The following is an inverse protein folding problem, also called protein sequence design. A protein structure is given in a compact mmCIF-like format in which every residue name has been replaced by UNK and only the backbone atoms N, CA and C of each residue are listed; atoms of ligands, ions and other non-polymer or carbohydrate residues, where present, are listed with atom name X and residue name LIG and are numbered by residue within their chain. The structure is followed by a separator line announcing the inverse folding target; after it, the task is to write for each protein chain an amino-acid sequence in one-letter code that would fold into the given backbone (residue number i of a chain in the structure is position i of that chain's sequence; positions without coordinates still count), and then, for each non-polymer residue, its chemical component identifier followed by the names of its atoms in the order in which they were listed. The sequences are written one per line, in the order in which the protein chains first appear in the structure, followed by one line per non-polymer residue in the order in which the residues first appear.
data_IF_370456721432
#
_entry.id   IF_370456721432
#
_cell.length_a   1.000
_cell.length_b   1.000
_cell.length_c   1.000
_cell.angle_alpha   90.00
_cell.angle_beta   90.00
_cell.angle_gamma   90.00
#
_symmetry.space_group_name_H-M   'P 1'
#
loop_
_entity.id
_entity.type
_entity.pdbx_description
1 polymer ?
#
# COMPACT_ATOMS: atom_id res chain seq x y z
N UNK A 1 -1.61 14.83 6.05
CA UNK A 1 -2.04 15.63 4.61
C UNK A 1 -2.19 14.61 3.45
N UNK A 2 -3.65 13.90 3.52
CA UNK A 2 -4.05 12.76 3.14
C UNK A 2 -3.60 13.16 1.42
N UNK A 3 -3.71 11.63 0.79
CA UNK A 3 -3.36 12.02 -1.01
C UNK A 3 -4.80 12.36 -1.42
N UNK A 4 -4.61 13.08 -1.64
CA UNK A 4 -6.06 14.32 -2.69
C UNK A 4 -5.96 13.42 -3.83
N UNK A 5 -5.04 12.82 -4.50
CA UNK A 5 -5.35 12.14 -5.83
C UNK A 5 -5.79 10.81 -5.56
N UNK A 6 -5.70 10.24 -4.61
CA UNK A 6 -6.47 9.29 -4.10
C UNK A 6 -7.72 9.07 -4.06
N UNK A 7 -8.30 10.10 -2.98
CA UNK A 7 -9.71 10.51 -3.13
C UNK A 7 -10.22 10.76 -4.14
N UNK A 8 -9.56 11.61 -4.92
CA UNK A 8 -10.32 12.36 -6.36
C UNK A 8 -10.21 11.21 -7.40
N UNK A 9 -9.29 10.38 -7.16
CA UNK A 9 -9.69 9.21 -8.63
C UNK A 9 -10.86 8.03 -7.83
N UNK A 10 -11.18 8.08 -6.70
CA UNK A 10 -12.20 7.49 -5.98
C UNK A 10 -13.55 7.86 -6.23
N UNK A 11 -13.99 9.47 -6.24
CA UNK A 11 -14.51 9.51 -6.28
C UNK A 11 -14.97 10.44 -7.50
N UNK A 12 -14.37 10.65 -8.36
CA UNK A 12 -14.40 11.25 -10.20
C UNK A 12 -15.02 9.68 -10.55
N UNK A 13 -14.54 8.41 -9.93
CA UNK A 13 -14.77 6.84 -10.81
C UNK A 13 -17.15 7.19 -10.34
N UNK A 14 -17.31 7.94 -9.46
CA UNK A 14 -19.01 7.64 -9.00
C UNK A 14 -19.45 8.87 -9.10
N UNK A 15 -19.14 9.92 -8.75
CA UNK A 15 -19.91 11.06 -9.55
C UNK A 15 -19.70 11.95 -9.89
N UNK A 16 -20.28 12.15 -10.99
CA UNK A 16 -20.67 13.16 -12.28
C UNK A 16 -19.50 13.88 -12.77
N UNK A 17 -19.17 13.79 -13.96
CA UNK A 17 -18.05 14.38 -14.84
C UNK A 17 -18.10 16.43 -14.82
N UNK A 18 -18.89 16.71 -13.64
CA UNK A 18 -19.51 18.46 -14.13
C UNK A 18 -19.03 18.69 -12.89
N UNK A 19 -18.44 18.49 -11.35
CA UNK A 19 -18.05 19.16 -10.50
C UNK A 19 -16.77 18.96 -10.29
N UNK A 20 -16.42 20.28 -9.99
CA UNK A 20 -14.57 20.44 -8.89
C UNK A 20 -14.63 20.37 -7.98
N UNK A 21 -13.01 20.57 -7.75
CA UNK A 21 -12.57 19.42 -6.36
C UNK A 21 -13.04 19.85 -5.31
N UNK A 22 -13.21 21.45 -5.34
CA UNK A 22 -13.15 22.69 -4.44
C UNK A 22 -15.11 22.66 -4.04
N UNK A 23 -15.42 22.42 -4.18
CA UNK A 23 -17.36 21.76 -4.48
C UNK A 23 -17.30 20.16 -3.62
N UNK A 24 -16.77 19.66 -4.33
CA UNK A 24 -16.97 18.52 -3.08
C UNK A 24 -16.25 18.65 -1.69
N UNK A 25 -15.41 18.69 -1.58
CA UNK A 25 -14.71 19.47 -0.01
C UNK A 25 -15.62 19.89 0.51
N UNK A 26 -15.89 21.02 -0.33
CA UNK A 26 -17.36 22.40 0.58
C UNK A 26 -18.54 21.31 0.84
N UNK A 27 -18.79 20.56 0.15
CA UNK A 27 -20.30 19.60 0.58
C UNK A 27 -19.89 18.72 1.62
N UNK A 28 -18.22 18.15 2.00
CA UNK A 28 -18.63 17.29 2.25
C UNK A 28 -18.19 17.36 3.70
N UNK A 29 -17.43 19.10 3.71
CA UNK A 29 -17.62 19.65 4.84
C UNK A 29 -18.90 20.11 5.72
N UNK A 30 -19.66 20.66 4.96
CA UNK A 30 -21.00 21.15 5.06
C UNK A 30 -21.70 19.90 5.84
N UNK A 31 -21.98 18.53 5.25
CA UNK A 31 -22.58 17.56 5.42
C UNK A 31 -22.01 17.40 7.02
N UNK A 32 -21.06 17.57 7.30
CA UNK A 32 -20.13 17.20 8.67
C UNK A 32 -20.27 18.00 9.60
N UNK A 33 -20.33 19.57 9.16
CA UNK A 33 -21.09 20.48 9.75
C UNK A 33 -22.30 20.57 10.43
N UNK A 34 -23.12 19.96 9.07
CA UNK A 34 -24.60 19.98 9.84
C UNK A 34 -25.15 19.06 10.48
N UNK A 35 -24.31 17.50 10.18
CA UNK A 35 -24.49 16.59 11.34
C UNK A 35 -24.18 16.79 12.87
N UNK A 36 -22.53 17.50 12.77
CA UNK A 36 -22.34 18.00 14.43
C UNK A 36 -23.32 19.00 14.63
N UNK A 37 -23.48 19.82 14.16
CA UNK A 37 -24.51 20.84 14.72
C UNK A 37 -25.82 20.55 14.92
N UNK A 38 -26.29 19.48 14.23
CA UNK A 38 -27.72 18.94 14.49
C UNK A 38 -27.55 17.71 15.89
N UNK A 39 -26.46 16.89 16.20
CA UNK A 39 -26.34 16.41 17.14
C UNK A 39 -25.68 17.54 18.15
N UNK A 40 -24.86 18.40 18.56
CA UNK A 40 -24.61 19.62 19.31
C UNK A 40 -25.67 19.74 19.31
N UNK A 41 -26.73 20.53 18.46
CA UNK A 41 -28.41 21.11 18.83
C UNK A 41 -28.92 20.25 19.85
N UNK A 42 -29.45 19.13 19.70
CA UNK A 42 -30.49 17.83 20.02
C UNK A 42 -29.45 17.88 21.39
N UNK A 43 -28.22 17.60 21.59
CA UNK A 43 -27.74 17.58 23.44
C UNK A 43 -27.71 18.76 24.27
N UNK A 44 -27.69 20.02 23.03
CA UNK A 44 -28.03 21.24 23.62
C UNK A 44 -29.61 21.54 24.63
N UNK A 45 -30.51 21.02 23.39
CA UNK A 45 -32.00 20.97 24.19
C UNK A 45 -32.28 20.17 25.06
N UNK A 46 -31.76 19.24 24.67
CA UNK A 46 -31.92 17.90 26.28
C UNK A 46 -31.36 18.46 27.04
N UNK A 47 -30.22 19.32 27.25
CA UNK A 47 -29.74 20.13 28.31
C UNK A 47 -30.79 21.21 29.02
N UNK A 48 -31.03 22.02 27.94
CA UNK A 48 -31.67 22.75 28.47
C UNK A 48 -33.21 22.45 28.87
N UNK A 49 -33.59 21.44 28.58
CA UNK A 49 -35.23 21.06 28.74
C UNK A 49 -34.79 20.66 30.10
N UNK A 50 -33.75 19.68 30.62
CA UNK A 50 -33.28 19.41 32.29
C UNK A 50 -32.81 20.26 33.25
N UNK A 51 -32.38 21.41 32.68
CA UNK A 51 -31.75 22.76 33.61
C UNK A 51 -33.14 23.30 33.68
N UNK A 52 -34.19 23.81 32.69
CA UNK A 52 -35.75 24.05 32.69
C UNK A 52 -36.77 23.06 34.05
N UNK A 53 -36.62 21.96 33.76
CA UNK A 53 -37.10 20.89 34.75
C UNK A 53 -37.14 21.18 36.26
N UNK A 54 -35.30 21.38 36.27
CA UNK A 54 -34.60 21.22 37.76
C UNK A 54 -34.41 22.55 38.08
N UNK A 55 -34.94 23.60 37.89
CA UNK A 55 -34.54 25.40 37.67
C UNK A 55 -34.23 25.75 39.30
N UNK A 56 -35.39 24.86 40.20
CA UNK A 56 -35.50 25.19 41.60
C UNK A 56 -34.56 24.31 42.65
N UNK A 57 -34.36 23.01 41.93
CA UNK A 57 -33.00 21.96 42.40
C UNK A 57 -32.04 22.64 43.06
N UNK A 58 -31.60 22.41 44.02
CA UNK A 58 -30.49 22.99 44.89
C UNK A 58 -29.32 22.24 44.28
N UNK A 59 -29.75 21.01 43.82
CA UNK A 59 -28.54 20.43 43.23
C UNK A 59 -28.08 20.51 41.71
N UNK A 60 -28.80 21.54 40.99
CA UNK A 60 -29.40 21.56 39.82
C UNK A 60 -27.51 21.74 38.99
N UNK A 61 -26.87 22.29 39.55
CA UNK A 61 -25.34 22.54 39.06
C UNK A 61 -24.79 21.04 39.25
N UNK A 62 -24.94 19.82 39.70
CA UNK A 62 -24.01 19.15 39.91
C UNK A 62 -25.04 17.91 39.19
N UNK A 63 -26.22 18.44 38.89
CA UNK A 63 -27.04 17.80 37.69
C UNK A 63 -26.67 18.04 36.12
N UNK A 64 -26.20 19.33 36.25
CA UNK A 64 -25.59 19.95 35.11
C UNK A 64 -24.53 19.38 34.47
N UNK A 65 -23.88 19.77 35.45
CA UNK A 65 -21.80 18.78 35.44
C UNK A 65 -22.02 17.75 35.04
N UNK A 66 -22.95 16.75 36.33
CA UNK A 66 -22.90 15.40 35.95
C UNK A 66 -23.63 14.94 34.07
N UNK A 67 -24.19 15.68 33.85
CA UNK A 67 -25.02 15.53 32.65
C UNK A 67 -23.80 16.01 31.22
N UNK A 68 -23.10 17.17 31.66
CA UNK A 68 -21.98 17.67 30.91
C UNK A 68 -20.92 16.34 30.64
N UNK A 69 -20.76 16.31 31.40
CA UNK A 69 -19.61 14.81 31.58
C UNK A 69 -19.91 14.09 30.79
N UNK A 70 -21.53 13.10 31.26
CA UNK A 70 -22.35 12.02 30.55
C UNK A 70 -22.53 12.50 28.93
N UNK A 71 -22.40 13.34 28.77
CA UNK A 71 -22.91 14.02 27.17
C UNK A 71 -20.95 13.68 26.39
N UNK A 72 -20.84 12.57 26.50
CA UNK A 72 -19.67 11.58 25.87
C UNK A 72 -19.92 12.48 24.47
N UNK A 73 -19.70 13.70 23.94
CA UNK A 73 -19.59 14.53 22.50
C UNK A 73 -18.96 13.03 21.97
N UNK A 74 -18.63 11.76 21.61
CA UNK A 74 -18.70 10.71 20.44
C UNK A 74 -18.56 11.99 19.09
N UNK A 75 -17.95 12.03 18.74
CA UNK A 75 -17.75 12.03 17.32
C UNK A 75 -18.53 11.03 16.74
N UNK A 76 -19.78 10.75 16.50
CA UNK A 76 -20.48 9.59 16.19
C UNK A 76 -19.48 8.42 15.51
N UNK A 77 -18.94 7.54 16.21
CA UNK A 77 -18.75 6.33 15.10
C UNK A 77 -18.66 6.59 13.75
N UNK A 78 -17.31 6.60 13.43
CA UNK A 78 -17.80 6.69 11.60
C UNK A 78 -18.27 5.37 11.20
N UNK A 79 -19.46 5.43 11.35
CA UNK A 79 -19.89 4.70 10.22
C UNK A 79 -20.05 4.73 8.90
N UNK A 80 -18.74 4.41 8.24
CA UNK A 80 -18.55 4.14 6.98
C UNK A 80 -19.48 3.86 6.11
N UNK A 81 -20.47 2.92 6.49
CA UNK A 81 -21.46 2.22 5.43
C UNK A 81 -22.67 3.58 5.39
N UNK A 82 -22.81 4.44 6.83
CA UNK A 82 -23.56 5.19 6.83
C UNK A 82 -23.13 6.26 5.62
N UNK A 83 -22.16 7.14 5.81
CA UNK A 83 -21.98 7.96 4.90
C UNK A 83 -21.77 7.66 3.73
N UNK A 84 -21.22 6.54 3.27
CA UNK A 84 -21.47 6.02 2.10
C UNK A 84 -22.85 5.55 1.39
N UNK A 85 -23.71 5.25 2.42
CA UNK A 85 -24.88 5.29 1.81
C UNK A 85 -25.66 6.51 1.42
N UNK A 86 -25.72 7.36 2.37
CA UNK A 86 -25.97 9.11 2.46
C UNK A 86 -25.69 9.79 0.95
N UNK A 87 -24.26 9.47 0.34
CA UNK A 87 -23.98 9.86 -0.84
C UNK A 87 -24.38 8.81 -2.01
N UNK A 88 -24.50 8.02 -1.66
CA UNK A 88 -25.61 6.87 -3.26
C UNK A 88 -26.33 7.34 -2.83
N UNK A 89 -27.48 7.46 -2.07
CA UNK A 89 -28.79 7.81 -1.84
C UNK A 89 -28.94 9.36 -2.27
N UNK A 90 -28.17 10.40 -2.38
CA UNK A 90 -27.68 11.26 -2.88
C UNK A 90 -27.96 12.07 -4.43
N UNK A 91 -26.74 10.93 -5.08
CA UNK A 91 -26.20 10.66 -6.28
C UNK A 91 -27.08 9.59 -7.15
N UNK A 92 -28.64 9.10 -6.16
CA UNK A 92 -29.10 8.46 -6.95
C UNK A 92 -28.81 7.40 -7.79
N UNK A 93 -27.99 6.20 -6.88
CA UNK A 93 -27.83 4.97 -6.62
C UNK A 93 -27.79 4.23 -5.45
N UNK A 94 -28.64 2.96 -6.59
CA UNK A 94 -28.86 2.27 -4.63
C UNK A 94 -27.43 1.30 -4.55
N UNK A 95 -27.02 1.67 -3.26
CA UNK A 95 -25.18 0.60 -2.74
C UNK A 95 -25.97 -0.30 -2.06
N UNK A 96 -25.29 -1.71 -2.20
CA UNK A 96 -25.75 -2.42 -1.28
C UNK A 96 -24.56 -3.39 -0.67
N UNK A 97 -24.48 -3.74 0.27
CA UNK A 97 -23.18 -4.23 0.74
C UNK A 97 -23.33 -5.72 -0.09
N UNK A 98 -22.40 -6.40 -0.68
CA UNK A 98 -22.66 -7.64 -1.69
C UNK A 98 -22.31 -8.66 -0.82
N UNK A 99 -22.57 -10.30 -1.04
CA UNK A 99 -21.76 -11.05 -0.60
C UNK A 99 -20.25 -11.03 -0.54
N UNK A 100 -19.46 -10.36 -1.27
CA UNK A 100 -18.37 -10.58 -1.07
C UNK A 100 -17.44 -9.14 -0.12
N UNK A 101 -18.19 -8.10 -0.02
CA UNK A 101 -17.81 -7.34 1.63
C UNK A 101 -18.06 -7.68 2.22
N UNK A 102 -19.21 -8.86 2.73
CA UNK A 102 -19.87 -8.89 3.79
C UNK A 102 -18.69 -10.30 4.08
N UNK A 103 -18.33 -11.26 3.44
CA UNK A 103 -16.79 -12.37 3.16
C UNK A 103 -15.60 -11.65 3.26
N UNK A 104 -15.53 -10.48 2.51
CA UNK A 104 -14.10 -9.78 3.15
C UNK A 104 -13.66 -9.21 4.37
N UNK A 105 -15.11 -8.24 5.42
CA UNK A 105 -15.09 -7.94 6.51
C UNK A 105 -14.87 -9.49 7.55
N UNK A 106 -15.89 -10.65 7.33
CA UNK A 106 -15.80 -11.68 8.08
C UNK A 106 -14.51 -12.31 7.93
N UNK A 107 -13.65 -12.51 6.68
CA UNK A 107 -12.33 -13.13 6.77
C UNK A 107 -11.37 -12.15 7.37
N UNK A 108 -11.35 -10.95 7.06
CA UNK A 108 -10.60 -9.90 8.27
C UNK A 108 -11.07 -10.47 9.56
N UNK A 109 -12.00 -10.82 10.06
CA UNK A 109 -12.37 -10.62 11.41
C UNK A 109 -11.75 -12.05 12.40
N UNK A 110 -12.10 -13.25 11.21
CA UNK A 110 -11.75 -14.35 11.19
C UNK A 110 -10.43 -15.10 11.11
N UNK A 111 -9.28 -13.52 10.18
CA UNK A 111 -7.79 -14.18 10.24
C UNK A 111 -7.24 -14.17 11.56
N UNK A 112 -6.27 -15.43 10.99
CA UNK A 112 -5.07 -16.09 12.41
C UNK A 112 -4.35 -15.00 12.52
N UNK A 113 -4.36 -13.98 13.50
CA UNK A 113 -2.71 -13.58 13.74
C UNK A 113 -2.11 -14.50 14.92
N UNK A 114 -0.86 -13.91 14.58
CA UNK A 114 0.00 -14.71 15.09
C UNK A 114 1.48 -13.50 16.16
N UNK A 115 1.80 -13.82 17.09
CA UNK A 115 2.99 -13.62 18.26
C UNK A 115 3.78 -14.54 18.33
N UNK A 116 5.34 -14.40 17.86
CA UNK A 116 6.41 -15.13 17.86
C UNK A 116 6.23 -16.74 17.97
N UNK A 117 6.78 -16.92 18.81
CA UNK A 117 6.64 -18.51 19.13
C UNK A 117 5.75 -19.48 19.64
N UNK A 118 4.93 -18.84 20.34
CA UNK A 118 3.52 -18.97 21.06
C UNK A 118 2.05 -18.97 20.28
N UNK A 119 1.74 -20.64 19.81
CA UNK A 119 0.36 -20.60 19.38
C UNK A 119 -0.81 -21.22 20.88
N UNK A 120 -0.76 -19.83 21.34
CA UNK A 120 -1.76 -20.39 22.36
C UNK A 120 -2.74 -19.98 21.99
N UNK A 121 -4.07 -20.88 21.52
CA UNK A 121 -5.36 -20.08 20.93
C UNK A 121 -5.89 -19.31 21.64
N UNK A 122 -5.63 -18.96 23.23
CA UNK A 122 -6.39 -17.86 23.75
C UNK A 122 -5.71 -16.57 23.36
N UNK A 123 -4.34 -16.79 23.10
CA UNK A 123 -3.35 -15.51 22.33
C UNK A 123 -4.15 -15.33 21.24
N UNK A 124 -4.55 -16.15 20.25
CA UNK A 124 -5.11 -15.75 18.81
C UNK A 124 -6.77 -15.68 19.25
N UNK A 125 -7.29 -15.77 20.01
CA UNK A 125 -8.19 -15.14 20.18
C UNK A 125 -8.36 -13.75 20.64
N UNK A 126 -8.01 -13.49 21.87
CA UNK A 126 -7.67 -12.15 22.09
C UNK A 126 -7.12 -11.41 21.43
N UNK A 127 -6.04 -11.53 20.21
CA UNK A 127 -5.88 -10.70 19.45
C UNK A 127 -7.00 -10.60 18.53
N UNK A 128 -7.68 -11.60 17.94
CA UNK A 128 -8.65 -11.32 17.41
C UNK A 128 -9.99 -10.13 17.78
N UNK A 129 -10.04 -10.57 19.20
CA UNK A 129 -11.04 -9.83 20.03
C UNK A 129 -10.43 -7.98 19.82
N UNK A 130 -9.28 -7.56 20.12
CA UNK A 130 -8.73 -6.46 19.79
C UNK A 130 -8.65 -6.23 18.83
N UNK A 131 -8.12 -6.64 17.21
CA UNK A 131 -8.09 -6.34 16.05
C UNK A 131 -9.53 -5.69 15.91
N UNK A 132 -10.85 -6.77 15.89
CA UNK A 132 -12.36 -6.76 15.80
C UNK A 132 -12.51 -5.18 16.58
N UNK A 133 -12.35 -4.83 17.47
CA UNK A 133 -12.16 -3.97 18.46
C UNK A 133 -11.64 -2.23 17.81
N UNK A 134 -10.58 -2.80 16.81
CA UNK A 134 -9.97 -1.35 16.42
C UNK A 134 -10.86 -1.40 15.04
N UNK A 135 -11.29 -2.52 14.35
CA UNK A 135 -12.04 -2.56 12.79
C UNK A 135 -13.54 -1.56 13.65
N UNK A 136 -14.40 -2.00 14.63
CA UNK A 136 -15.33 -1.44 15.07
C UNK A 136 -14.99 0.33 15.22
N UNK A 137 -14.20 0.50 15.57
CA UNK A 137 -14.15 2.01 16.20
C UNK A 137 -13.69 1.95 17.56
N UNK A 138 -14.35 0.80 18.34
CA UNK A 138 -13.88 0.67 19.62
C UNK A 138 -12.48 1.15 20.48
N UNK A 139 -11.63 0.84 19.67
CA UNK A 139 -9.90 1.46 19.94
C UNK A 139 -9.48 1.69 18.95
N UNK A 140 -8.64 3.34 18.83
CA UNK A 140 -8.28 3.58 17.88
C UNK A 140 -6.55 2.99 17.25
N UNK A 141 -6.60 3.18 16.22
CA UNK A 141 -5.15 2.77 15.48
C UNK A 141 -4.42 2.51 16.48
N UNK A 142 -3.55 4.25 17.21
CA UNK A 142 -2.56 4.73 18.21
C UNK A 142 -2.65 3.73 19.58
N UNK A 143 -4.02 3.03 20.00
CA UNK A 143 -4.27 2.95 21.13
C UNK A 143 -4.05 1.06 21.03
N UNK A 144 -4.13 0.72 19.50
CA UNK A 144 -3.98 -0.70 19.78
C UNK A 144 -2.74 -1.77 20.32
N UNK A 145 -1.08 -1.44 19.93
CA UNK A 145 -0.50 -1.41 21.11
C UNK A 145 -0.76 -1.34 22.25
N UNK A 146 -1.07 -0.14 22.79
CA UNK A 146 -0.96 -0.30 24.15
C UNK A 146 -1.84 -1.05 24.63
N UNK A 147 -2.78 -1.47 24.08
CA UNK A 147 -4.11 -2.58 24.51
C UNK A 147 -3.45 -4.12 24.53
N UNK A 148 -2.63 -4.12 23.09
CA UNK A 148 -2.12 -5.42 23.65
C UNK A 148 -1.28 -5.81 23.81
N UNK A 149 -0.48 -4.52 24.64
CA UNK A 149 0.95 -4.94 26.04
C UNK A 149 -0.07 -5.11 27.20
N UNK A 150 -1.19 -4.00 27.54
CA UNK A 150 -1.82 -4.50 29.10
C UNK A 150 -2.36 -5.68 28.81
N UNK A 151 -3.17 -5.89 27.67
CA UNK A 151 -3.83 -7.34 27.74
C UNK A 151 -2.71 -8.54 27.97
N UNK A 152 -1.42 -8.42 27.55
CA UNK A 152 -0.89 -9.72 27.27
C UNK A 152 0.73 -9.72 28.33
N UNK A 153 0.87 -8.76 29.25
CA UNK A 153 0.83 -8.25 30.71
C UNK A 153 0.97 -9.65 31.22
N UNK A 154 2.12 -10.00 31.67
CA UNK A 154 2.24 -11.25 32.44
C UNK A 154 2.35 -12.81 31.85
N UNK A 155 1.94 -12.85 30.44
CA UNK A 155 1.75 -13.82 29.21
C UNK A 155 2.93 -13.80 28.34
N UNK A 156 3.60 -12.69 28.10
CA UNK A 156 4.58 -12.55 27.04
C UNK A 156 5.40 -11.16 27.40
N UNK A 157 6.68 -11.62 27.46
CA UNK A 157 7.89 -11.35 28.21
C UNK A 157 7.99 -9.90 26.27
N UNK A 158 7.47 -8.99 26.40
CA UNK A 158 7.52 -8.21 25.33
C UNK A 158 7.58 -6.74 25.58
N UNK A 159 8.35 -5.93 24.89
CA UNK A 159 8.10 -4.53 24.69
C UNK A 159 7.21 -4.11 23.92
N UNK A 160 6.70 -2.71 24.03
CA UNK A 160 5.99 -2.09 23.69
C UNK A 160 6.31 -2.13 21.75
N UNK A 161 7.35 -1.72 21.84
CA UNK A 161 7.42 -1.92 20.08
C UNK A 161 7.08 -3.45 19.56
N UNK A 162 7.18 -4.27 20.11
CA UNK A 162 7.21 -5.83 19.53
C UNK A 162 5.30 -5.56 19.35
N UNK A 163 4.82 -5.25 20.05
CA UNK A 163 3.14 -5.18 20.03
C UNK A 163 2.62 -4.08 19.13
N UNK A 164 3.74 -2.95 18.56
CA UNK A 164 3.29 -2.12 17.59
C UNK A 164 3.40 -2.57 16.21
N UNK A 165 4.48 -3.48 16.50
CA UNK A 165 5.15 -3.75 15.20
C UNK A 165 4.24 -5.08 15.18
N UNK A 166 2.97 -6.01 15.55
CA UNK A 166 2.39 -6.78 15.78
C UNK A 166 1.03 -6.32 14.99
N UNK A 167 1.18 -5.00 15.32
CA UNK A 167 -0.41 -4.13 14.95
C UNK A 167 -0.16 -3.37 13.58
N UNK A 168 1.26 -3.57 13.49
CA UNK A 168 0.91 -2.66 11.94
C UNK A 168 0.97 -3.30 10.98
N UNK A 169 1.91 -5.13 11.46
CA UNK A 169 1.42 -6.02 10.70
C UNK A 169 -0.06 -6.65 10.29
N UNK A 170 -0.41 -6.96 10.72
CA UNK A 170 -1.81 -7.00 11.28
C UNK A 170 -2.79 -5.95 10.27
N UNK A 171 -2.78 -4.66 10.70
CA UNK A 171 -3.29 -3.41 9.94
C UNK A 171 -2.96 -3.41 8.45
N UNK A 172 -1.62 -3.96 8.38
CA UNK A 172 -0.67 -3.85 6.80
C UNK A 172 -1.31 -4.85 6.13
N UNK A 173 -1.36 -6.07 6.48
CA UNK A 173 -2.01 -6.86 5.84
C UNK A 173 -3.67 -7.32 5.37
N UNK A 174 -4.58 -6.36 6.87
CA UNK A 174 -6.08 -6.60 6.27
C UNK A 174 -6.37 -5.37 5.41
N UNK A 175 -5.46 -4.00 5.10
CA UNK A 175 -5.71 -2.82 3.98
C UNK A 175 -5.52 -3.47 2.86
N UNK A 176 -3.92 -4.20 2.54
CA UNK A 176 -3.62 -4.70 1.02
C UNK A 176 -5.17 -5.56 0.98
N UNK A 177 -5.68 -6.93 1.81
CA UNK A 177 -6.57 -7.87 1.54
C UNK A 177 -7.62 -7.11 0.93
N UNK A 178 -8.15 -6.07 1.72
CA UNK A 178 -9.86 -5.25 1.87
C UNK A 178 -9.31 -4.93 0.30
N UNK A 179 -8.00 -3.94 -0.03
CA UNK A 179 -7.72 -3.46 -1.33
C UNK A 179 -8.16 -4.46 -2.76
N UNK A 180 -7.32 -5.71 -2.24
CA UNK A 180 -7.78 -6.48 -3.49
C UNK A 180 -9.49 -6.97 -3.40
N UNK A 181 -9.40 -7.43 -2.96
CA UNK A 181 -11.11 -8.02 -2.69
C UNK A 181 -11.66 -6.62 -2.94
N UNK A 182 -11.78 -5.77 -3.08
CA UNK A 182 -12.56 -4.03 -3.32
C UNK A 182 -12.09 -4.22 -5.19
N UNK A 183 -11.03 -4.17 -5.45
CA UNK A 183 -10.85 -3.91 -6.75
C UNK A 183 -10.55 -5.09 -7.62
N UNK A 184 -10.96 -6.61 -7.14
CA UNK A 184 -11.40 -7.44 -7.93
C UNK A 184 -13.16 -7.21 -8.80
N UNK A 185 -13.67 -6.58 -8.20
CA UNK A 185 -14.98 -6.37 -8.21
C UNK A 185 -15.06 -5.83 -9.56
N UNK A 186 -13.94 -4.96 -10.30
CA UNK A 186 -14.04 -4.03 -11.06
C UNK A 186 -13.18 -4.43 -11.89
N UNK A 187 -12.96 -5.96 -12.03
CA UNK A 187 -12.39 -6.15 -13.12
C UNK A 187 -10.79 -6.04 -13.41
N UNK A 188 -10.16 -5.05 -12.76
CA UNK A 188 -9.09 -5.02 -12.03
C UNK A 188 -7.93 -5.92 -12.66
N UNK A 189 -6.68 -5.84 -13.68
CA UNK A 189 -5.88 -6.26 -14.42
C UNK A 189 -4.95 -6.73 -13.50
N UNK A 190 -4.24 -5.41 -12.79
CA UNK A 190 -2.94 -5.51 -12.35
C UNK A 190 -2.89 -4.63 -10.93
N UNK A 191 -1.79 -5.12 -10.22
CA UNK A 191 -1.29 -4.07 -9.02
C UNK A 191 -0.15 -3.47 -9.37
N UNK A 192 -0.20 -2.19 -9.09
CA UNK A 192 1.28 -1.93 -8.15
C UNK A 192 1.50 -1.70 -6.87
N UNK A 193 3.04 -2.45 -7.07
CA UNK A 193 3.57 -2.66 -5.08
C UNK A 193 4.04 -1.05 -5.29
N UNK A 194 3.58 -0.55 -3.93
CA UNK A 194 4.38 0.80 -3.53
C UNK A 194 4.42 0.91 -2.19
N UNK A 195 6.03 1.12 -2.09
CA UNK A 195 6.87 1.46 -0.89
C UNK A 195 6.84 2.75 -0.61
N UNK A 196 6.91 3.17 0.51
CA UNK A 196 7.54 4.35 1.25
C UNK A 196 8.84 4.49 1.16
N UNK A 197 9.29 4.72 0.25
CA UNK A 197 11.11 4.93 -0.03
C UNK A 197 12.06 6.22 0.97
N UNK A 198 12.44 5.74 2.20
CA UNK A 198 12.91 6.49 3.28
C UNK A 198 14.10 5.79 3.46
N UNK A 199 14.61 6.09 4.84
CA UNK A 199 16.10 5.57 5.60
C UNK A 199 15.95 4.34 5.82
N UNK A 200 14.41 4.40 6.58
CA UNK A 200 13.98 2.97 7.00
C UNK A 200 13.40 1.85 5.53
N UNK A 201 13.50 1.71 4.91
CA UNK A 201 13.20 0.66 4.25
C UNK A 201 13.96 -0.39 3.27
N UNK A 202 13.58 -1.39 4.25
CA UNK A 202 14.47 -2.78 3.61
C UNK A 202 14.27 -2.68 2.29
N UNK A 203 15.68 -3.88 2.15
CA UNK A 203 15.89 -4.24 0.87
C UNK A 203 15.22 -4.79 0.06
N UNK A 204 14.22 -5.33 0.56
CA UNK A 204 12.83 -6.32 -0.37
C UNK A 204 11.91 -5.29 -0.82
N UNK A 205 11.38 -4.35 0.07
CA UNK A 205 10.25 -3.32 -0.13
C UNK A 205 11.08 -2.27 -1.16
N UNK A 206 12.12 -1.69 -1.22
CA UNK A 206 12.95 -0.89 -2.21
C UNK A 206 12.65 -1.71 -3.58
N UNK A 207 13.12 -2.92 -3.38
CA UNK A 207 13.11 -3.93 -4.83
C UNK A 207 12.27 -4.63 -5.34
N UNK A 208 11.01 -4.62 -4.67
CA UNK A 208 9.81 -4.63 -4.80
C UNK A 208 8.61 -3.62 -5.36
N UNK A 209 9.28 -1.96 -4.99
CA UNK A 209 8.21 -0.99 -5.13
C UNK A 209 8.65 -0.62 -7.06
N UNK A 210 7.29 -0.32 -7.55
CA UNK A 210 7.13 0.33 -8.78
C UNK A 210 6.80 -1.12 -9.52
N UNK A 211 6.82 -2.52 -8.97
CA UNK A 211 6.97 -3.72 -9.67
C UNK A 211 4.83 -3.98 -9.99
N UNK A 212 4.46 -4.23 -11.08
CA UNK A 212 3.20 -4.64 -11.83
C UNK A 212 3.34 -5.93 -11.51
N UNK A 213 2.37 -6.88 -10.69
CA UNK A 213 1.87 -7.93 -10.59
C UNK A 213 0.42 -8.15 -11.21
N UNK A 214 0.02 -9.27 -12.32
CA UNK A 214 -1.49 -9.65 -12.40
C UNK A 214 -2.24 -9.64 -11.17
N UNK A 215 -3.44 -9.17 -11.21
CA UNK A 215 -4.42 -9.46 -10.65
C UNK A 215 -4.90 -10.85 -9.60
N UNK A 216 -4.70 -12.29 -11.32
CA UNK A 216 -5.02 -13.41 -10.97
C UNK A 216 -3.94 -13.61 -9.39
N UNK A 217 -2.78 -13.57 -9.43
CA UNK A 217 -1.27 -13.69 -8.81
C UNK A 217 -1.93 -13.09 -7.08
N UNK A 218 -2.29 -11.90 -7.31
CA UNK A 218 -2.51 -11.57 -5.91
C UNK A 218 -3.60 -12.17 -5.54
N UNK A 219 -4.67 -12.03 -6.03
CA UNK A 219 -6.40 -12.69 -5.49
C UNK A 219 -5.87 -14.20 -5.27
N UNK A 220 -5.48 -14.79 -6.25
CA UNK A 220 -5.06 -16.38 -5.81
C UNK A 220 -4.04 -16.36 -4.24
N UNK A 221 -3.27 -15.04 -3.83
CA UNK A 221 -2.31 -15.89 -2.83
C UNK A 221 -3.37 -14.91 -1.77
N UNK A 222 -4.34 -14.09 -1.93
CA UNK A 222 -4.99 -13.58 -1.48
C UNK A 222 -5.73 -14.77 -0.49
N UNK A 223 -6.54 -15.02 -1.37
CA UNK A 223 -7.62 -16.17 -1.24
C UNK A 223 -6.79 -17.10 -0.30
N UNK A 224 -5.96 -17.57 -0.56
CA UNK A 224 -5.13 -18.31 0.04
C UNK A 224 -4.76 -17.96 1.94
N UNK A 225 -4.15 -16.83 2.20
CA UNK A 225 -4.07 -16.14 3.34
C UNK A 225 -5.88 -16.33 3.68
N UNK A 226 -6.25 -15.99 3.14
CA UNK A 226 -7.63 -15.34 3.67
C UNK A 226 -8.46 -16.93 4.34
N UNK A 227 -8.52 -18.18 2.94
CA UNK A 227 -8.51 -19.54 3.44
C UNK A 227 -7.80 -20.59 4.34
N UNK A 228 -6.63 -19.64 4.83
CA UNK A 228 -5.62 -20.40 5.72
C UNK A 228 -6.83 -20.94 7.14
N UNK A 229 -6.49 -22.39 7.19
CA UNK A 229 -6.55 -23.13 8.64
C UNK A 229 -6.32 -22.59 10.04
N UNK A 230 -4.69 -22.75 9.72
CA UNK A 230 -3.53 -22.52 11.19
C UNK A 230 -2.64 -21.80 10.70
N UNK A 231 -1.69 -21.81 11.21
CA UNK A 231 -0.39 -20.69 11.11
C UNK A 231 0.52 -21.12 10.09
N UNK A 232 0.60 -22.38 10.00
CA UNK A 232 1.53 -22.71 9.31
C UNK A 232 1.19 -22.53 7.86
N UNK A 233 0.18 -23.21 7.18
CA UNK A 233 -1.35 -22.51 6.25
C UNK A 233 -0.66 -20.84 6.12
N UNK A 234 -0.78 -20.02 6.86
CA UNK A 234 -0.96 -19.10 6.78
C UNK A 234 0.79 -18.03 6.40
N UNK A 235 2.06 -19.18 7.17
CA UNK A 235 2.96 -18.53 6.91
C UNK A 235 3.10 -19.25 5.51
N UNK A 236 3.02 -20.18 4.71
CA UNK A 236 2.67 -20.88 3.71
C UNK A 236 2.54 -19.94 2.45
N UNK A 237 1.42 -19.76 2.80
CA UNK A 237 0.50 -18.30 1.78
C UNK A 237 0.94 -17.07 1.62
N UNK A 238 1.98 -16.82 2.62
CA UNK A 238 2.58 -15.28 2.36
C UNK A 238 3.71 -15.58 3.27
N UNK A 239 5.21 -15.64 2.55
CA UNK A 239 6.58 -15.65 2.61
C UNK A 239 7.07 -14.20 3.16
N UNK A 240 7.99 -13.91 3.87
CA UNK A 240 8.56 -13.39 4.50
C UNK A 240 10.14 -12.97 3.95
N UNK A 241 10.85 -12.27 3.15
CA UNK A 241 11.72 -11.93 2.82
C UNK A 241 12.62 -10.89 3.48
N UNK A 242 13.97 -10.79 3.40
CA UNK A 242 14.82 -9.81 3.84
C UNK A 242 15.53 -9.41 2.40
N UNK A 243 16.13 -10.46 1.84
CA UNK A 243 16.92 -9.77 0.41
C UNK A 243 15.72 -9.62 -0.60
N UNK A 244 16.79 -8.72 -1.44
CA UNK A 244 15.80 -7.97 -2.39
C UNK A 244 15.51 -9.11 -3.72
N UNK A 245 14.47 -8.54 -3.94
CA UNK A 245 13.64 -9.54 -5.34
C UNK A 245 14.36 -8.95 -6.49
N UNK A 246 15.08 -9.88 -7.23
CA UNK A 246 15.31 -9.57 -8.41
C UNK A 246 14.79 -10.07 -9.57
N UNK A 247 13.95 -10.89 -9.48
CA UNK A 247 13.62 -12.22 -10.43
C UNK A 247 12.32 -11.81 -11.52
N UNK A 248 12.15 -12.12 -12.29
CA UNK A 248 10.83 -11.62 -13.35
C UNK A 248 9.59 -12.86 -12.99
N UNK A 249 9.81 -13.70 -12.53
CA UNK A 249 8.44 -14.53 -12.01
C UNK A 249 8.17 -14.56 -10.35
N UNK A 250 7.04 -14.09 -10.05
CA UNK A 250 7.11 -13.94 -8.19
C UNK A 250 7.14 -15.32 -7.91
N UNK A 251 7.29 -16.26 -6.92
CA UNK A 251 6.42 -17.36 -6.46
C UNK A 251 5.01 -17.10 -5.81
N UNK A 252 4.27 -18.04 -5.75
CA UNK A 252 2.81 -17.81 -5.63
C UNK A 252 2.60 -17.44 -4.20
N UNK A 253 3.53 -17.66 -3.25
CA UNK A 253 3.02 -17.36 -2.13
C UNK A 253 4.12 -16.05 -1.71
N UNK A 254 4.29 -15.12 -2.92
CA UNK A 254 5.02 -13.57 -2.86
C UNK A 254 4.61 -12.09 -3.45
N UNK A 255 4.17 -11.52 -3.46
CA UNK A 255 3.92 -10.17 -4.04
C UNK A 255 2.63 -9.83 -2.91
N UNK A 256 1.89 -9.99 -2.55
CA UNK A 256 0.71 -9.62 -1.40
C UNK A 256 1.34 -8.95 -0.26
N UNK A 257 1.76 -7.52 0.07
CA UNK A 257 2.56 -7.12 1.44
C UNK A 257 1.47 -7.33 2.57
N UNK A 258 2.26 -8.07 3.41
CA UNK A 258 3.66 -7.34 4.09
C UNK A 258 5.01 -8.50 3.79
N UNK A 259 6.02 -7.77 3.05
CA UNK A 259 6.97 -8.61 3.10
C UNK A 259 7.99 -8.74 3.90
N UNK A 260 7.94 -8.43 5.38
CA UNK A 260 8.53 -8.59 6.69
C UNK A 260 7.96 -7.91 7.89
N UNK A 261 8.31 -7.91 9.01
CA UNK A 261 7.83 -7.43 10.29
C UNK A 261 7.62 -6.05 9.99
N UNK A 262 6.68 -5.33 10.28
CA UNK A 262 6.42 -3.84 10.28
C UNK A 262 6.54 -3.30 8.88
N UNK A 263 6.25 -3.50 7.82
CA UNK A 263 6.05 -3.72 6.73
C UNK A 263 4.90 -2.09 6.15
N UNK A 264 5.69 -1.59 5.69
CA UNK A 264 4.83 0.00 5.18
C UNK A 264 4.11 -0.09 3.99
N UNK A 265 4.12 -1.09 2.87
CA UNK A 265 4.02 -1.44 1.67
C UNK A 265 2.28 -1.37 1.36
N UNK A 266 2.10 -0.80 -0.01
CA UNK A 266 0.86 -1.25 -0.42
C UNK A 266 0.63 -1.37 -1.87
N UNK A 267 -0.41 -2.33 -2.12
CA UNK A 267 -0.84 -2.37 -3.24
C UNK A 267 -1.52 -1.52 -3.84
N UNK A 268 -1.63 -0.93 -5.19
CA UNK A 268 -2.70 -0.06 -5.79
C UNK A 268 -3.04 -0.31 -6.81
N UNK A 269 -4.43 -0.64 -7.47
CA UNK A 269 -5.11 -1.34 -8.63
C UNK A 269 -4.29 -0.48 -9.58
N UNK A 270 -3.88 -0.93 -10.92
CA UNK A 270 -3.52 0.07 -12.05
C UNK A 270 -3.83 -0.65 -13.25
N UNK A 271 -3.67 0.38 -14.33
CA UNK A 271 -4.13 -0.32 -15.86
C UNK A 271 -2.87 0.05 -16.52
N UNK A 272 -2.45 -0.79 -17.44
CA UNK A 272 -1.25 -0.63 -18.23
C UNK A 272 -1.82 0.18 -19.58
N UNK A 273 -1.48 1.40 -19.84
CA UNK A 273 -1.29 1.98 -21.18
C UNK A 273 0.02 1.98 -21.74
N UNK A 274 -0.24 2.33 -23.15
CA UNK A 274 0.88 2.59 -24.23
C UNK A 274 0.88 4.09 -24.76
N UNK A 275 1.90 4.46 -24.41
CA UNK A 275 1.83 6.12 -25.16
C UNK A 275 2.98 6.01 -25.58
N UNK A 276 2.77 6.97 -26.54
CA UNK A 276 4.31 7.60 -27.28
C UNK A 276 4.80 8.99 -27.20
N UNK A 277 6.30 9.25 -26.65
CA UNK A 277 6.38 10.96 -26.26
C UNK A 277 7.60 10.70 -26.60
N UNK A 278 7.68 12.06 -27.98
CA UNK A 278 9.19 12.27 -28.77
C UNK A 278 9.69 11.37 -29.48
N UNK A 279 8.63 9.60 -30.35
CA UNK A 279 8.98 8.76 -30.86
C UNK A 279 9.42 7.54 -30.60
N UNK A 280 9.27 7.61 -28.63
CA UNK A 280 9.08 6.49 -27.62
C UNK A 280 8.22 5.99 -27.22
N UNK A 281 7.92 4.84 -27.30
CA UNK A 281 6.72 4.04 -27.00
C UNK A 281 6.88 3.50 -25.85
N UNK A 282 5.95 4.34 -24.60
CA UNK A 282 6.60 3.77 -23.25
C UNK A 282 4.68 3.00 -22.87
N UNK A 283 5.47 1.59 -22.18
CA UNK A 283 4.07 1.03 -21.28
C UNK A 283 4.36 1.29 -20.38
N UNK A 284 2.96 2.22 -19.41
CA UNK A 284 3.31 2.45 -17.74
C UNK A 284 1.95 2.87 -17.25
N UNK A 285 1.85 2.68 -16.46
CA UNK A 285 0.55 2.87 -15.04
C UNK A 285 0.13 4.19 -15.03
N UNK A 286 0.25 5.25 -15.47
CA UNK A 286 0.07 6.52 -15.43
C UNK A 286 0.62 7.60 -16.67
N UNK A 287 0.45 8.52 -17.22
CA UNK A 287 0.96 9.76 -17.98
C UNK A 287 2.38 9.84 -17.33
N UNK A 288 3.44 10.29 -17.92
CA UNK A 288 4.77 11.18 -17.24
C UNK A 288 4.39 12.30 -16.97
N UNK A 289 4.89 12.50 -15.43
CA UNK A 289 4.58 13.78 -14.79
C UNK A 289 5.58 14.56 -15.23
N UNK A 290 5.66 15.72 -15.16
CA UNK A 290 6.25 17.22 -15.84
C UNK A 290 8.29 16.76 -15.12
N UNK A 291 7.99 16.27 -13.96
CA UNK A 291 9.51 15.82 -13.73
C UNK A 291 9.95 14.69 -13.88
N UNK A 292 9.55 13.93 -15.01
CA UNK A 292 9.54 12.72 -15.14
C UNK A 292 10.12 12.75 -17.02
N UNK A 293 11.31 12.06 -17.11
CA UNK A 293 11.87 12.08 -18.60
C UNK A 293 11.50 10.62 -19.35
N UNK A 294 11.11 9.73 -18.50
CA UNK A 294 10.80 8.28 -18.91
C UNK A 294 10.29 7.52 -17.74
N UNK A 295 8.51 6.64 -18.17
CA UNK A 295 8.18 6.07 -17.06
C UNK A 295 8.09 4.72 -17.94
N UNK A 296 8.65 3.56 -17.53
CA UNK A 296 8.32 2.67 -18.66
C UNK A 296 8.35 1.37 -17.56
N UNK A 297 7.31 0.24 -17.63
CA UNK A 297 7.57 -1.02 -17.49
C UNK A 297 8.51 -1.61 -17.53
N UNK A 298 9.88 -2.28 -17.31
CA UNK A 298 10.84 -2.72 -17.44
C UNK A 298 10.74 -4.96 -17.77
N UNK A 299 11.59 -5.03 -18.76
CA UNK A 299 11.29 -6.56 -18.98
C UNK A 299 11.43 -7.47 -17.63
N UNK A 300 11.43 -7.57 -16.57
CA UNK A 300 11.61 -8.01 -14.96
C UNK A 300 9.52 -7.60 -14.53
N UNK A 301 9.12 -6.47 -15.00
CA UNK A 301 7.80 -6.23 -14.81
C UNK A 301 8.01 -4.86 -13.61
N UNK A 302 8.42 -3.92 -13.52
CA UNK A 302 8.55 -2.69 -12.58
C UNK A 302 8.90 -1.76 -13.51
N UNK A 303 7.83 -0.98 -13.14
CA UNK A 303 7.63 0.40 -13.57
C UNK A 303 8.43 1.31 -13.27
N UNK A 304 9.69 1.24 -14.26
CA UNK A 304 10.83 2.38 -13.51
C UNK A 304 10.69 4.00 -14.26
N UNK A 305 11.40 4.50 -13.40
CA UNK A 305 11.62 6.52 -13.67
C UNK A 305 12.71 6.83 -14.14
N UNK A 306 13.05 7.69 -14.93
CA UNK A 306 13.87 8.32 -14.69
C UNK A 306 13.13 9.57 -14.60
N UNK A 307 13.62 10.61 -13.53
CA UNK A 307 13.41 11.79 -12.71
C UNK A 307 14.67 12.94 -13.54
N UNK A 308 14.06 14.32 -14.40
CA UNK A 308 15.05 15.15 -14.45
C UNK A 308 15.84 15.58 -14.30
N UNK A 309 15.12 15.58 -12.29
CA UNK A 309 16.40 15.89 -11.25
C UNK A 309 17.75 14.74 -11.22
N UNK A 310 18.02 13.60 -12.24
CA UNK A 310 18.88 13.12 -11.54
C UNK A 310 19.62 13.52 -13.34
N UNK A 311 20.38 14.52 -12.92
CA UNK A 311 21.27 15.02 -14.00
C UNK A 311 22.29 13.90 -14.42
N UNK A 312 22.64 12.56 -13.21
CA UNK A 312 23.87 12.22 -13.75
C UNK A 312 23.83 11.64 -15.26
N UNK A 313 22.53 10.60 -15.83
CA UNK A 313 22.91 10.65 -16.66
C UNK A 313 22.49 11.66 -18.27
N UNK A 314 22.07 12.89 -17.88
CA UNK A 314 22.29 13.69 -18.46
C UNK A 314 23.90 14.98 -18.88
N UNK A 315 24.31 14.90 -17.58
CA UNK A 315 26.03 15.42 -17.39
C UNK A 315 26.63 14.29 -17.65
N UNK A 316 26.57 13.40 -17.53
CA UNK A 316 28.01 12.19 -17.73
C UNK A 316 27.64 11.25 -19.38
N UNK A 317 26.55 10.99 -19.19
CA UNK A 317 25.74 9.79 -20.58
C UNK A 317 24.97 11.05 -21.57
N UNK A 318 25.79 11.93 -22.44
CA UNK A 318 24.74 12.77 -23.20
C UNK A 318 24.63 11.87 -24.08
N UNK A 319 25.04 11.30 -25.01
CA UNK A 319 24.78 9.68 -25.97
C UNK A 319 23.34 8.72 -25.20
N UNK A 320 23.04 8.97 -24.07
CA UNK A 320 22.21 8.13 -23.56
C UNK A 320 20.87 8.60 -23.78
N UNK A 321 19.95 8.65 -24.60
CA UNK A 321 18.82 9.47 -24.67
C UNK A 321 17.07 8.53 -23.91
N UNK A 322 16.31 9.40 -24.10
CA UNK A 322 14.92 8.28 -23.33
C UNK A 322 14.51 6.75 -24.48
N UNK A 323 15.06 6.86 -25.74
CA UNK A 323 14.85 6.20 -26.56
C UNK A 323 16.20 4.50 -26.36
N UNK A 324 17.23 5.51 -25.72
CA UNK A 324 18.08 4.25 -25.84
C UNK A 324 18.04 3.38 -24.19
N UNK A 325 17.48 4.14 -23.01
CA UNK A 325 16.94 4.08 -21.73
C UNK A 325 15.41 2.77 -22.07
N UNK A 326 14.57 3.32 -22.97
CA UNK A 326 13.63 1.97 -22.91
C UNK A 326 13.75 1.10 -23.61
N UNK A 327 14.56 1.05 -24.47
CA UNK A 327 15.22 -0.43 -25.54
C UNK A 327 16.36 -0.97 -24.31
N UNK A 328 16.97 -0.51 -23.41
CA UNK A 328 17.72 -1.11 -22.69
C UNK A 328 16.54 -2.12 -21.66
N UNK A 329 16.14 -1.21 -20.63
CA UNK A 329 14.63 -1.43 -20.46
C UNK A 329 14.28 -2.99 -20.62
N UNK A 330 13.78 -2.82 -21.81
CA UNK A 330 13.02 -3.86 -22.74
C UNK A 330 14.43 -4.94 -23.19
N UNK A 331 15.14 -5.00 -22.87
CA UNK A 331 16.52 -6.19 -23.29
C UNK A 331 16.89 -6.15 -22.31
N UNK A 332 16.53 -5.93 -21.10
CA UNK A 332 17.44 -6.35 -19.42
C UNK A 332 17.48 -8.24 -20.03
N UNK A 333 18.78 -8.68 -19.68
CA UNK A 333 19.01 -10.13 -19.52
C UNK A 333 19.58 -10.45 -17.91
N UNK A 334 20.21 -9.77 -17.42
CA UNK A 334 20.26 -10.38 -15.61
C UNK A 334 20.50 -8.99 -14.64
N UNK A 335 20.06 -9.31 -13.82
CA UNK A 335 19.59 -8.29 -12.60
C UNK A 335 20.92 -8.65 -11.57
N UNK A 336 21.58 -7.96 -10.48
CA UNK A 336 22.45 -8.55 -9.38
C UNK A 336 22.58 -7.16 -8.46
N UNK A 337 22.82 -7.89 -6.94
CA UNK A 337 22.94 -6.32 -6.19
C UNK A 337 24.58 -5.54 -7.01
N UNK A 338 24.17 -4.91 -6.23
CA UNK A 338 25.63 -3.53 -6.53
C UNK A 338 26.43 -3.89 -5.24
N UNK A 339 27.75 -4.16 -5.93
CA UNK A 339 28.83 -4.64 -4.13
C UNK A 339 28.93 -3.51 -3.14
N UNK A 340 28.53 -2.12 -4.13
CA UNK A 340 29.05 -0.98 -3.17
C UNK A 340 27.83 -0.24 -2.42
N UNK A 341 26.80 -0.85 -2.48
CA UNK A 341 25.25 0.19 -1.80
C UNK A 341 24.35 -1.09 -2.31
N UNK A 342 22.50 -0.73 -2.03
CA UNK A 342 21.66 -1.21 -2.05
C UNK A 342 20.99 -1.09 -3.67
N UNK A 343 21.69 -0.64 -4.54
CA UNK A 343 21.67 -0.63 -5.64
C UNK A 343 20.99 -1.98 -6.13
N UNK A 344 20.40 -2.03 -7.23
CA UNK A 344 20.74 -2.93 -8.60
C UNK A 344 20.90 -2.96 -9.22
N UNK A 345 21.93 -3.49 -9.83
CA UNK A 345 22.42 -3.15 -11.63
C UNK A 345 21.67 -3.80 -12.06
N UNK A 346 21.67 -3.39 -13.41
CA UNK A 346 21.23 -4.50 -14.60
C UNK A 346 21.96 -4.62 -15.86
N UNK A 347 22.03 -5.36 -16.74
CA UNK A 347 22.41 -5.45 -18.13
C UNK A 347 22.01 -5.53 -18.90
N UNK A 348 21.83 -4.99 -20.21
CA UNK A 348 20.81 -5.34 -21.42
C UNK A 348 21.46 -6.07 -22.82
N UNK A 349 20.64 -6.45 -23.56
CA UNK A 349 21.17 -7.08 -24.57
C UNK A 349 21.71 -5.93 -25.64
N UNK A 350 21.26 -4.69 -25.42
CA UNK A 350 22.31 -3.66 -26.01
C UNK A 350 23.83 -3.12 -25.61
N UNK A 351 24.02 -3.76 -24.80
CA UNK A 351 25.22 -3.48 -23.96
C UNK A 351 25.16 -2.44 -22.70
N UNK A 352 24.12 -1.81 -22.45
CA UNK A 352 23.58 -0.79 -21.88
C UNK A 352 23.93 -1.55 -20.02
N UNK A 353 24.55 -0.79 -18.71
CA UNK A 353 24.57 -1.17 -17.46
C UNK A 353 23.26 -0.07 -17.12
N UNK A 354 23.04 -0.63 -16.30
CA UNK A 354 21.72 0.36 -15.47
C UNK A 354 21.44 0.27 -14.28
N UNK A 355 21.64 1.22 -13.54
CA UNK A 355 21.72 0.93 -12.05
C UNK A 355 20.18 1.64 -11.45
N UNK A 356 19.65 0.52 -10.22
CA UNK A 356 17.83 0.79 -9.64
C UNK A 356 18.47 1.23 -8.47
N UNK A 357 17.22 2.48 -7.76
CA UNK A 357 17.39 2.23 -6.79
C UNK A 357 15.85 2.55 -5.82
N UNK A 358 15.39 1.10 -5.88
CA UNK A 358 14.09 0.47 -5.98
C UNK A 358 13.48 0.87 -7.43
N UNK A 359 12.50 1.37 -7.88
CA UNK A 359 11.54 1.97 -9.52
C UNK A 359 12.61 3.19 -9.90
N UNK A 360 13.48 3.94 -9.19
CA UNK A 360 14.20 4.99 -9.61
C UNK A 360 15.72 4.67 -10.45
N UNK A 361 15.04 5.28 -11.97
CA UNK A 361 16.73 5.05 -12.76
C UNK A 361 17.49 6.07 -12.10
N UNK A 362 18.62 5.40 -11.79
CA UNK A 362 20.03 6.12 -11.44
C UNK A 362 21.09 6.60 -12.23
N UNK A 363 21.61 5.48 -12.90
CA UNK A 363 22.25 5.45 -14.25
C UNK A 363 21.99 4.96 -15.19
N UNK A 364 22.32 5.00 -16.92
CA UNK A 364 22.13 4.08 -17.60
C UNK A 364 23.07 4.56 -18.84
N UNK A 365 24.14 3.59 -19.06
CA UNK A 365 24.94 4.11 -19.83
C UNK A 365 25.49 3.12 -20.99
N UNK A 366 26.84 2.93 -21.66
CA UNK A 366 27.56 2.12 -22.17
C UNK A 366 28.68 1.99 -21.53
N UNK A 367 29.31 1.39 -21.09
CA UNK A 367 30.92 1.38 -20.09
C UNK A 367 31.58 1.22 -21.58
N UNK A 368 31.03 -0.08 -22.49
CA UNK A 368 31.82 -0.08 -23.63
C UNK A 368 31.27 -0.09 -24.58
N UNK A 369 32.16 -0.22 -25.74
CA UNK A 369 31.09 -0.13 -27.18
C UNK A 369 31.63 -1.73 -27.54
N UNK A 370 32.85 -2.46 -27.16
CA UNK A 370 32.44 -4.02 -26.74
C UNK A 370 31.60 -4.45 -25.83
N UNK A 371 30.71 -5.59 -26.21
CA UNK A 371 29.47 -6.16 -25.40
C UNK A 371 30.44 -6.82 -24.31
N UNK A 372 30.70 -7.85 -24.51
CA UNK A 372 31.81 -8.60 -23.63
C UNK A 372 32.51 -7.78 -22.55
N UNK A 373 33.17 -6.86 -23.06
CA UNK A 373 33.71 -5.72 -22.12
C UNK A 373 32.60 -4.99 -20.98
N UNK A 374 31.90 -4.83 -21.59
CA UNK A 374 30.71 -3.92 -21.11
C UNK A 374 29.65 -4.75 -19.60
N UNK A 375 29.79 -6.04 -20.30
CA UNK A 375 29.20 -7.44 -19.65
C UNK A 375 29.91 -7.46 -17.97
N UNK A 376 31.68 -7.55 -18.81
CA UNK A 376 32.45 -7.85 -17.68
C UNK A 376 32.65 -6.61 -17.11
N UNK A 377 32.79 -5.35 -17.48
CA UNK A 377 32.02 -4.06 -15.82
C UNK A 377 30.98 -4.43 -15.64
N UNK A 378 30.02 -4.65 -15.61
CA UNK A 378 28.67 -5.29 -14.30
C UNK A 378 29.20 -6.83 -13.91
N UNK A 379 29.46 -7.42 -14.56
CA UNK A 379 30.38 -8.49 -13.43
C UNK A 379 31.38 -7.81 -12.42
N UNK A 380 31.96 -7.16 -12.37
CA UNK A 380 33.14 -6.02 -11.56
C UNK A 380 32.33 -5.50 -10.62
N UNK A 381 31.08 -4.79 -10.93
CA UNK A 381 30.47 -3.87 -9.92
C UNK A 381 29.78 -4.69 -9.32
N UNK A 382 29.06 -6.00 -9.71
CA UNK A 382 28.04 -6.58 -8.64
C UNK A 382 28.18 -8.11 -7.91
N UNK A 383 27.25 -8.43 -7.49
CA UNK A 383 27.25 -9.35 -6.06
C UNK A 383 26.82 -10.40 -7.56
N UNK A 384 27.78 -10.92 -8.04
CA UNK A 384 27.19 -11.36 -9.52
C UNK A 384 26.90 -13.26 -9.23
N UNK A 385 27.31 -13.66 -8.49
CA UNK A 385 27.58 -14.74 -8.08
C UNK A 385 25.94 -15.03 -7.41
N UNK A 386 25.05 -14.12 -6.69
CA UNK A 386 23.75 -13.64 -6.48
C UNK A 386 22.76 -13.24 -7.97
N UNK A 387 23.24 -13.17 -9.27
CA UNK A 387 22.69 -12.62 -10.16
C UNK A 387 21.08 -13.47 -10.16
N UNK A 388 20.18 -12.64 -10.94
CA UNK A 388 19.13 -13.43 -11.45
C UNK A 388 19.58 -12.97 -13.00
N UNK A 389 19.27 -14.05 -13.26
CA UNK A 389 19.35 -14.50 -15.19
C UNK A 389 17.17 -14.62 -15.87
N UNK A 390 17.51 -13.47 -16.60
CA UNK A 390 15.90 -13.43 -17.39
C UNK A 390 15.78 -13.75 -18.44
N UNK A 391 16.66 -13.81 -19.22
CA UNK A 391 16.79 -14.09 -20.71
C UNK A 391 17.99 -14.29 -20.84
N UNK A 392 18.87 -16.09 -20.96
CA UNK A 392 20.05 -16.27 -21.64
C UNK A 392 20.14 -16.47 -23.14
N UNK A 393 20.81 -15.90 -24.00
CA UNK A 393 21.30 -17.04 -24.58
C UNK A 393 22.86 -16.12 -25.23
N UNK A 394 24.13 -17.41 -25.12
CA UNK A 394 25.20 -17.37 -25.20
C UNK A 394 25.69 -16.52 -26.98
N UNK A 395 24.73 -16.65 -27.40
CA UNK A 395 25.32 -16.03 -28.78
C UNK A 395 24.86 -14.07 -28.90
N UNK A 396 24.33 -13.95 -27.65
CA UNK A 396 24.01 -12.52 -27.12
C UNK A 396 25.38 -11.39 -27.28
N UNK A 397 26.52 -12.21 -26.46
CA UNK A 397 27.86 -11.89 -25.91
C UNK A 397 28.56 -11.89 -27.41
N UNK A 398 28.73 -12.64 -28.27
CA UNK A 398 29.22 -12.57 -29.89
C UNK A 398 28.91 -11.24 -30.27
#
# INVERSE_FOLDING_TARGET
MYDKDLLTRLLKSKIAKTKSKDEIIDELLMGLSKQNAKSLKAALDELFLMIYDNYDNANLKILVENKINALEISVPNINFETIYESLASSAGAKFAFDEIDIKSLETMRKNFYWMKNDYNEKISNDLKAITAKVFNGEITRANMAETLKEKFKGVLSANTSYFEGVSDHIISQAQNIARVNQSSKYGVKHYKVLARIDSRTSDICRSMNGRIIPASHIEAQSNNIQNAKDINEKKAAAIWRNEPFLGKILPSNFGLPPYHFRCRTELVPVWINEEEIDGVKMKNTSPLSKDEVVKHIDKTGVERVWKKSNDHIAKKHKETTSANVVKALNSINTTAKNKDNRYINAFSDNGYFIVFNGNEIVTCYKPNENKKRAFDYFKNVSVYDKKEVIKWKIANLL
#
